data_IF_665578336386
#
_entry.id   IF_665578336386
#
_cell.length_a   1.000
_cell.length_b   1.000
_cell.length_c   1.000
_cell.angle_alpha   90.00
_cell.angle_beta   90.00
_cell.angle_gamma   90.00
#
_symmetry.space_group_name_H-M   'P 1'
#
loop_
_entity.id
_entity.type
_entity.pdbx_description
1 polymer ?
#
# COMPACT_ATOMS: atom_id res chain seq x y z
N UNK A 1 13.46 36.98 -12.34
CA UNK A 1 13.57 35.84 -11.64
C UNK A 1 13.56 36.21 -9.98
N UNK A 2 12.22 35.49 -9.76
CA UNK A 2 12.05 35.57 -8.23
C UNK A 2 12.49 34.34 -7.55
N UNK A 3 13.27 34.50 -6.30
CA UNK A 3 13.88 33.26 -5.77
C UNK A 3 13.23 32.10 -5.15
N UNK A 4 13.49 31.01 -5.91
CA UNK A 4 13.19 29.78 -5.38
C UNK A 4 12.62 29.85 -3.59
N UNK A 5 11.51 29.81 -3.25
CA UNK A 5 11.43 29.71 -1.59
C UNK A 5 12.15 28.68 -1.24
N UNK A 6 12.80 28.67 -0.27
CA UNK A 6 13.22 27.76 0.96
C UNK A 6 12.63 26.46 0.80
N UNK A 7 13.08 25.53 1.32
CA UNK A 7 12.35 24.32 1.76
C UNK A 7 11.41 24.77 3.01
N UNK A 8 10.22 24.33 2.83
CA UNK A 8 9.72 24.39 4.58
C UNK A 8 10.73 23.98 5.26
N UNK A 9 10.79 24.71 6.73
CA UNK A 9 11.26 23.76 7.86
C UNK A 9 10.58 22.96 8.72
N UNK A 10 9.39 22.45 8.15
CA UNK A 10 8.19 21.88 8.54
C UNK A 10 8.23 20.82 7.50
N UNK A 11 8.04 18.96 8.38
CA UNK A 11 7.57 17.98 7.55
C UNK A 11 6.73 17.99 6.60
N UNK A 12 6.42 17.13 6.13
CA UNK A 12 5.10 17.05 5.35
C UNK A 12 4.14 17.41 5.86
N UNK A 13 3.11 17.85 5.42
CA UNK A 13 1.69 18.36 5.77
C UNK A 13 0.81 17.06 5.86
N UNK A 14 1.14 16.08 5.38
CA UNK A 14 0.03 15.09 4.96
C UNK A 14 0.07 13.68 6.10
N UNK A 15 1.14 14.31 7.49
CA UNK A 15 1.91 12.85 7.92
C UNK A 15 2.63 13.22 8.67
N UNK A 16 3.29 12.42 9.98
CA UNK A 16 4.46 12.54 10.62
C UNK A 16 5.61 11.79 9.97
N UNK A 17 6.54 12.43 10.15
CA UNK A 17 8.21 11.32 9.98
C UNK A 17 8.23 10.67 10.79
N UNK A 18 8.10 9.04 11.02
CA UNK A 18 9.54 8.59 12.32
C UNK A 18 10.83 9.04 11.89
N UNK A 19 11.68 9.12 12.64
CA UNK A 19 12.75 9.75 12.30
C UNK A 19 14.07 8.74 13.16
N UNK A 20 13.00 7.97 13.91
CA UNK A 20 13.72 6.76 14.13
C UNK A 20 13.85 5.45 13.23
N UNK A 21 12.82 5.36 12.30
CA UNK A 21 12.67 4.37 11.51
C UNK A 21 13.60 5.08 10.39
N UNK A 22 13.86 6.39 9.88
CA UNK A 22 14.58 7.16 8.91
C UNK A 22 15.93 6.82 9.12
N UNK A 23 16.73 6.84 10.60
CA UNK A 23 17.50 6.63 10.97
C UNK A 23 18.06 5.34 10.56
N UNK A 24 17.24 4.57 11.03
CA UNK A 24 17.67 2.95 10.75
C UNK A 24 17.59 2.64 9.68
N UNK A 25 16.94 3.15 8.48
CA UNK A 25 17.29 2.94 7.16
C UNK A 25 18.46 3.77 6.89
N UNK A 26 18.89 4.98 6.88
CA UNK A 26 19.85 5.36 6.75
C UNK A 26 21.38 4.58 7.16
N UNK A 27 21.35 4.11 8.66
CA UNK A 27 22.20 3.55 8.97
C UNK A 27 22.54 1.54 8.36
N UNK A 28 21.72 1.80 7.64
CA UNK A 28 22.04 0.12 7.42
C UNK A 28 23.15 -0.10 6.28
N UNK A 29 24.06 -1.26 6.97
CA UNK A 29 24.87 -1.42 6.34
C UNK A 29 24.49 -2.22 5.00
N UNK A 30 25.63 -1.40 4.02
CA UNK A 30 25.53 -1.78 2.51
C UNK A 30 25.37 -3.36 2.22
N UNK A 31 26.21 -4.53 3.37
CA UNK A 31 25.99 -5.38 3.10
C UNK A 31 24.62 -6.39 3.92
N UNK A 32 23.96 -5.46 4.36
CA UNK A 32 22.50 -6.08 4.95
C UNK A 32 21.75 -5.24 4.23
N UNK A 33 21.82 -4.34 3.37
CA UNK A 33 20.92 -3.45 2.54
C UNK A 33 20.71 -4.02 1.26
N UNK A 34 19.03 -3.86 0.89
CA UNK A 34 18.58 -4.46 -0.08
C UNK A 34 16.90 -4.15 -0.47
N UNK A 35 16.64 -4.52 -1.26
CA UNK A 35 15.22 -4.46 -1.79
C UNK A 35 13.91 -4.07 -0.53
N UNK A 36 13.27 -2.98 -0.79
CA UNK A 36 12.37 -2.87 0.12
C UNK A 36 11.13 -2.14 -0.93
N UNK A 37 10.00 -2.64 -0.31
CA UNK A 37 9.08 -1.57 -1.14
C UNK A 37 8.11 -1.16 0.39
N UNK A 38 8.01 -0.07 -0.94
CA UNK A 38 7.37 1.18 -0.04
C UNK A 38 5.79 1.08 -0.41
N UNK A 39 4.93 0.52 0.90
CA UNK A 39 3.49 0.85 0.59
C UNK A 39 3.32 2.35 0.83
N UNK A 40 2.22 3.02 -0.04
CA UNK A 40 1.65 4.17 0.28
C UNK A 40 0.29 4.24 0.07
N UNK A 41 -0.42 4.52 1.37
CA UNK A 41 -1.94 4.81 1.35
C UNK A 41 -2.36 6.62 1.04
N UNK A 42 -2.85 6.32 0.15
CA UNK A 42 -2.99 7.66 -0.10
C UNK A 42 -4.37 8.87 -0.02
N UNK A 43 -4.82 9.44 1.32
CA UNK A 43 -6.02 10.19 0.95
C UNK A 43 -5.55 11.84 0.23
N UNK A 44 -6.99 11.90 -0.85
CA UNK A 44 -6.39 13.36 -1.58
C UNK A 44 -7.31 14.34 -0.88
N UNK A 45 -6.88 15.99 -0.84
CA UNK A 45 -7.17 17.04 -0.86
C UNK A 45 -8.50 17.16 -1.94
N UNK A 46 -9.85 17.85 -1.50
CA UNK A 46 -10.54 18.01 -2.58
C UNK A 46 -10.08 19.10 -3.84
N UNK A 47 -9.26 20.54 -3.16
CA UNK A 47 -8.35 20.86 -4.05
C UNK A 47 -6.92 20.92 -3.22
N UNK A 48 -6.29 21.00 -4.00
CA UNK A 48 -4.49 20.79 -4.00
C UNK A 48 -4.18 22.55 -3.12
N UNK A 49 -3.51 22.47 -2.21
CA UNK A 49 -3.20 23.33 -1.26
C UNK A 49 -1.53 24.07 -1.30
N UNK A 50 -1.86 24.82 -2.20
CA UNK A 50 0.14 25.10 -2.35
C UNK A 50 0.50 26.16 -1.29
N UNK A 51 -0.51 26.28 -0.70
CA UNK A 51 0.06 27.65 0.24
C UNK A 51 -0.30 29.22 -0.21
N UNK A 52 0.83 29.50 0.19
CA UNK A 52 1.16 31.09 -0.09
C UNK A 52 1.77 31.41 -1.21
N UNK A 53 1.42 30.24 -2.09
CA UNK A 53 1.91 30.79 -3.70
C UNK A 53 0.47 30.38 -4.50
N UNK A 54 -0.45 30.57 -4.23
CA UNK A 54 -1.58 30.95 -4.48
C UNK A 54 -2.89 29.83 -4.71
N UNK A 55 -4.20 30.61 -5.13
CA UNK A 55 -5.33 29.40 -5.02
C UNK A 55 -5.37 28.53 -5.98
N UNK A 56 -5.10 27.58 -5.73
CA UNK A 56 -5.20 26.18 -6.57
C UNK A 56 -6.75 25.89 -7.26
N UNK A 57 -6.85 25.57 -8.55
CA UNK A 57 -8.14 25.10 -9.19
C UNK A 57 -8.25 23.31 -9.17
N UNK A 58 -7.08 22.95 -9.54
CA UNK A 58 -6.80 21.54 -9.71
C UNK A 58 -6.95 20.53 -8.22
N UNK A 59 -7.65 19.54 -8.11
CA UNK A 59 -7.40 18.68 -6.96
C UNK A 59 -6.46 18.19 -6.66
N UNK A 60 -6.35 17.38 -5.98
CA UNK A 60 -5.47 16.66 -5.09
C UNK A 60 -4.86 16.09 -5.47
N UNK A 61 -5.74 14.86 -6.44
CA UNK A 61 -5.29 13.58 -7.10
C UNK A 61 -4.68 14.43 -8.34
N UNK A 62 -4.98 15.52 -8.98
CA UNK A 62 -4.56 16.06 -10.07
C UNK A 62 -3.18 16.52 -10.04
N UNK A 63 -2.86 17.39 -8.62
CA UNK A 63 -1.77 17.44 -7.94
C UNK A 63 -1.14 16.21 -7.65
N UNK A 64 -1.46 15.17 -7.50
CA UNK A 64 -0.17 14.22 -6.75
C UNK A 64 -0.07 13.49 -8.59
N UNK A 65 -0.87 14.01 -9.61
CA UNK A 65 -0.30 12.74 -11.02
C UNK A 65 0.68 14.09 -11.42
N UNK A 66 0.76 15.15 -10.82
CA UNK A 66 2.02 16.10 -11.15
C UNK A 66 3.13 15.56 -10.70
N UNK A 67 2.65 15.66 -9.24
CA UNK A 67 4.14 14.60 -8.85
C UNK A 67 4.94 13.47 -9.11
N UNK A 68 4.05 12.31 -9.84
CA UNK A 68 4.51 11.15 -10.64
C UNK A 68 5.85 11.32 -10.99
N UNK A 69 7.12 10.83 -9.91
CA UNK A 69 8.46 10.70 -9.72
C UNK A 69 8.95 9.88 -10.87
N UNK A 70 8.41 9.60 -11.93
CA UNK A 70 8.87 8.51 -12.89
C UNK A 70 10.09 8.23 -13.62
N UNK A 71 11.17 9.64 -13.53
CA UNK A 71 12.25 9.49 -13.73
C UNK A 71 13.39 9.49 -12.74
N UNK A 72 12.82 10.09 -12.04
CA UNK A 72 13.32 10.12 -10.53
C UNK A 72 13.87 8.71 -10.04
N UNK A 73 12.62 7.99 -10.05
CA UNK A 73 12.20 6.78 -9.37
C UNK A 73 13.50 5.70 -10.40
N UNK A 74 13.24 5.49 -12.05
CA UNK A 74 14.25 5.11 -13.14
C UNK A 74 15.45 5.10 -12.98
N UNK A 75 15.60 7.01 -12.66
CA UNK A 75 17.23 6.55 -12.23
C UNK A 75 17.92 6.22 -10.96
N UNK A 76 17.43 6.32 -10.28
CA UNK A 76 17.69 5.53 -9.04
C UNK A 76 17.78 3.46 -8.82
N UNK A 77 16.97 3.38 -10.01
CA UNK A 77 16.46 1.77 -10.43
C UNK A 77 15.21 1.73 -9.39
N UNK A 78 14.23 2.63 -8.94
CA UNK A 78 13.52 2.14 -8.05
C UNK A 78 12.35 1.66 -9.53
N UNK A 79 10.85 1.02 -8.89
CA UNK A 79 9.86 0.50 -9.98
C UNK A 79 8.59 0.94 -9.17
N UNK A 80 7.85 1.12 -9.91
CA UNK A 80 6.28 1.42 -9.13
C UNK A 80 5.82 -0.10 -9.94
N UNK A 81 5.53 -0.92 -8.72
CA UNK A 81 5.15 -2.41 -9.09
C UNK A 81 3.98 -2.35 -8.78
N UNK A 82 2.71 -1.39 -8.69
CA UNK A 82 1.70 -1.98 -7.94
C UNK A 82 1.19 -0.01 -8.03
N UNK A 83 0.09 0.24 -8.46
CA UNK A 83 -0.96 1.39 -8.15
C UNK A 83 -2.64 0.93 -8.67
N UNK A 84 -3.13 1.52 -7.50
CA UNK A 84 -4.97 1.30 -8.19
C UNK A 84 -5.58 1.91 -6.99
N UNK A 85 -6.75 2.48 -7.61
CA UNK A 85 -7.76 3.62 -7.23
C UNK A 85 -8.74 2.71 -5.97
N UNK A 86 -8.61 3.00 -4.80
CA UNK A 86 -9.98 2.28 -3.63
C UNK A 86 -11.22 2.68 -4.18
N UNK A 87 -11.80 1.46 -4.68
CA UNK A 87 -13.20 1.43 -4.72
C UNK A 87 -14.16 1.36 -3.63
N UNK A 88 -13.74 0.67 -2.59
CA UNK A 88 -14.34 0.45 -1.24
C UNK A 88 -13.30 0.09 0.07
N UNK A 89 -13.56 1.06 0.96
CA UNK A 89 -13.13 0.53 1.99
C UNK A 89 -13.77 0.13 2.70
N UNK A 90 -13.65 -1.50 3.35
CA UNK A 90 -14.41 -2.31 3.72
C UNK A 90 -14.27 -2.43 5.64
N UNK A 91 -13.24 -2.45 5.79
CA UNK A 91 -12.64 -2.23 7.31
C UNK A 91 -11.89 -0.58 7.45
N UNK A 92 -11.84 -0.89 8.91
CA UNK A 92 -10.42 0.22 9.23
C UNK A 92 -11.84 1.97 9.26
N UNK A 93 -11.01 2.68 10.50
CA UNK A 93 -11.66 4.06 10.69
C UNK A 93 -11.14 4.86 9.28
N UNK A 94 -11.41 6.46 9.74
CA UNK A 94 -10.54 7.26 9.33
C UNK A 94 -9.59 7.13 8.81
N UNK A 95 -9.40 8.22 7.89
CA UNK A 95 -9.96 8.19 6.55
C UNK A 95 -10.62 7.25 5.64
N UNK A 96 -11.31 7.46 4.66
CA UNK A 96 -11.16 6.70 4.04
C UNK A 96 -10.01 6.88 2.78
N UNK A 97 -9.27 5.73 2.17
CA UNK A 97 -8.62 5.98 1.55
C UNK A 97 -8.79 5.93 -0.49
N UNK A 98 -7.93 6.67 -0.88
CA UNK A 98 -8.27 7.40 -2.45
C UNK A 98 -7.21 6.20 -3.59
N UNK A 99 -6.53 5.73 -2.93
CA UNK A 99 -5.77 5.09 -3.95
C UNK A 99 -4.17 4.51 -3.31
N UNK A 100 -3.72 3.48 -3.45
CA UNK A 100 -2.93 2.49 -3.18
C UNK A 100 -1.74 2.78 -4.54
N UNK A 101 -0.30 2.76 -3.71
CA UNK A 101 0.39 2.41 -4.38
C UNK A 101 1.89 1.63 -4.01
N UNK A 102 2.68 1.02 -4.67
CA UNK A 102 3.86 0.56 -4.37
C UNK A 102 5.16 0.41 -4.63
N UNK A 103 5.92 0.70 -4.06
CA UNK A 103 7.65 1.41 -5.09
C UNK A 103 8.67 0.50 -4.36
N UNK A 104 9.19 -0.59 -5.73
CA UNK A 104 10.38 -1.07 -4.84
C UNK A 104 11.20 -0.81 -5.16
N UNK A 105 12.20 -0.30 -3.96
CA UNK A 105 13.48 0.19 -4.06
C UNK A 105 14.76 -0.67 -4.13
N UNK A 106 15.73 -0.63 -4.95
CA UNK A 106 16.47 -1.72 -4.90
C UNK A 106 17.12 -1.79 -3.48
N UNK A 107 17.59 -0.51 -2.40
CA UNK A 107 17.84 -0.22 -1.23
C UNK A 107 17.03 0.57 -0.51
N UNK A 108 17.18 0.70 1.13
CA UNK A 108 16.83 1.43 1.66
C UNK A 108 17.51 2.79 1.40
N UNK A 109 18.80 2.75 1.39
CA UNK A 109 19.59 3.93 0.92
C UNK A 109 18.87 4.63 0.01
N UNK A 110 18.58 4.17 -0.96
CA UNK A 110 18.68 4.25 -2.61
C UNK A 110 17.26 5.29 -2.05
N UNK A 111 15.82 5.01 -1.55
CA UNK A 111 14.98 5.21 -0.90
C UNK A 111 15.00 6.81 0.12
N UNK A 112 16.10 6.80 0.43
CA UNK A 112 16.49 8.23 1.92
C UNK A 112 17.32 9.13 0.83
N UNK A 113 18.35 8.88 0.26
CA UNK A 113 19.06 9.90 -0.73
C UNK A 113 18.02 10.40 -1.87
N UNK A 114 16.93 9.56 -2.65
CA UNK A 114 16.16 10.33 -3.41
C UNK A 114 15.65 11.39 -2.54
N UNK A 115 15.25 11.69 -1.08
CA UNK A 115 14.86 12.60 -0.49
C UNK A 115 15.31 14.06 -0.90
N UNK A 116 16.85 13.74 -0.60
CA UNK A 116 17.84 14.17 -0.97
C UNK A 116 18.23 15.40 -2.04
N UNK A 117 17.55 14.58 -3.61
CA UNK A 117 17.85 14.93 -4.62
C UNK A 117 16.75 16.56 -5.20
N UNK A 118 17.55 17.41 -5.59
CA UNK A 118 16.64 18.28 -5.99
C UNK A 118 15.64 18.61 -6.85
N UNK A 119 15.69 17.44 -7.91
CA UNK A 119 14.56 17.20 -8.67
C UNK A 119 13.34 16.08 -8.23
N UNK A 120 13.84 15.59 -7.37
CA UNK A 120 12.62 15.21 -6.55
C UNK A 120 11.67 16.23 -5.84
N UNK A 121 12.63 17.28 -5.06
CA UNK A 121 11.93 17.97 -4.33
C UNK A 121 11.06 18.93 -4.92
N UNK A 122 11.42 19.25 -6.24
CA UNK A 122 10.61 20.26 -7.00
C UNK A 122 9.50 19.34 -7.41
N UNK A 123 9.39 18.33 -8.11
CA UNK A 123 7.95 17.58 -7.80
C UNK A 123 7.32 17.12 -6.45
N UNK A 124 7.99 17.21 -6.06
CA UNK A 124 7.23 17.01 -4.10
C UNK A 124 6.41 17.73 -3.62
N UNK A 125 6.58 19.28 -3.95
CA UNK A 125 5.91 20.01 -3.37
C UNK A 125 3.81 19.61 -4.41
N UNK A 126 3.95 19.41 -5.09
CA UNK A 126 2.77 18.65 -5.34
C UNK A 126 2.49 17.58 -4.76
N UNK A 127 3.05 16.59 -4.67
CA UNK A 127 2.54 15.68 -3.53
C UNK A 127 2.23 16.44 -2.15
N UNK A 128 2.91 16.94 -1.40
CA UNK A 128 2.87 17.90 -0.38
C UNK A 128 1.11 19.00 -0.94
N UNK A 129 1.22 19.51 -1.48
CA UNK A 129 -0.16 20.36 -1.87
C UNK A 129 -1.26 19.28 -2.08
N UNK A 130 -1.29 17.91 -2.61
CA UNK A 130 -2.22 17.00 -2.91
C UNK A 130 -2.73 16.00 -2.02
N UNK A 131 -1.89 15.90 -0.89
CA UNK A 131 -2.35 14.93 0.04
C UNK A 131 -2.76 15.82 1.09
N UNK A 132 -4.09 15.02 1.92
CA UNK A 132 -4.59 15.21 3.03
C UNK A 132 -3.70 14.77 4.16
N UNK A 133 -4.07 13.06 3.44
CA UNK A 133 -3.27 12.25 4.60
C UNK A 133 -2.65 10.91 3.80
N UNK A 134 -1.14 10.62 4.45
CA UNK A 134 -0.49 9.60 3.88
C UNK A 134 0.35 8.07 4.90
N UNK A 135 0.00 7.24 4.68
CA UNK A 135 0.68 6.11 4.81
C UNK A 135 1.72 5.73 4.06
N UNK A 136 2.84 5.76 5.05
CA UNK A 136 3.97 4.94 4.08
C UNK A 136 4.96 3.80 4.75
N UNK A 137 4.41 2.81 4.47
CA UNK A 137 5.09 1.48 5.30
C UNK A 137 6.26 0.94 4.62
N UNK A 138 7.22 0.86 4.78
CA UNK A 138 8.73 0.02 4.41
C UNK A 138 8.55 -1.69 4.75
N UNK A 139 8.43 -2.01 3.62
CA UNK A 139 8.29 -3.64 3.64
C UNK A 139 8.83 -4.70 2.96
N UNK A 140 9.29 -5.99 3.83
CA UNK A 140 9.90 -6.72 3.36
C UNK A 140 9.05 -8.09 2.82
N UNK A 141 9.02 -8.35 1.92
CA UNK A 141 8.58 -9.87 1.44
C UNK A 141 8.44 -10.80 2.59
N UNK A 142 7.54 -11.70 2.75
CA UNK A 142 7.17 -13.11 3.24
C UNK A 142 6.79 -14.10 2.66
N UNK A 143 7.37 -15.49 3.28
CA UNK A 143 6.51 -16.66 3.03
C UNK A 143 5.26 -16.53 2.84
N UNK A 144 4.57 -16.77 1.65
CA UNK A 144 3.22 -17.29 1.66
C UNK A 144 2.70 -18.79 1.01
N UNK A 145 1.63 -18.75 1.89
CA UNK A 145 1.10 -20.13 1.97
C UNK A 145 0.39 -20.69 -0.03
N UNK A 146 1.06 -21.89 -0.05
CA UNK A 146 1.35 -22.45 -1.86
C UNK A 146 -0.15 -22.76 -1.61
N UNK A 147 -1.38 -22.36 -2.38
CA UNK A 147 -2.40 -22.98 -3.10
C UNK A 147 -2.46 -23.08 -4.17
N UNK A 148 -3.63 -24.05 -5.01
CA UNK A 148 -3.70 -24.38 -6.55
C UNK A 148 -3.91 -23.21 -6.73
N UNK A 149 -3.63 -23.09 -8.05
CA UNK A 149 -3.43 -21.89 -9.18
C UNK A 149 -4.59 -22.24 -10.03
N UNK A 150 -6.08 -21.83 -10.37
CA UNK A 150 -6.82 -21.92 -11.21
C UNK A 150 -6.96 -20.83 -12.59
N UNK A 151 -6.99 -21.52 -13.77
CA UNK A 151 -7.61 -20.59 -15.09
C UNK A 151 -8.83 -19.59 -14.37
N UNK A 152 -8.57 -18.26 -14.45
CA UNK A 152 -9.54 -17.53 -13.90
C UNK A 152 -10.68 -17.71 -14.99
N UNK A 153 -10.66 -17.83 -16.20
CA UNK A 153 -11.86 -18.24 -17.53
C UNK A 153 -12.50 -19.58 -16.89
N UNK A 154 -12.28 -20.33 -15.78
CA UNK A 154 -12.79 -21.80 -15.40
C UNK A 154 -12.67 -21.99 -14.40
N UNK A 155 -12.79 -20.59 -13.68
CA UNK A 155 -13.81 -20.27 -11.94
C UNK A 155 -15.18 -20.23 -11.78
N UNK A 156 -15.54 -20.37 -10.84
CA UNK A 156 -17.36 -20.21 -10.48
C UNK A 156 -17.78 -18.77 -11.02
N UNK A 157 -16.76 -17.42 -10.59
CA UNK A 157 -16.98 -16.49 -10.76
C UNK A 157 -15.93 -15.84 -11.79
N UNK A 158 -15.76 -15.91 -12.93
CA UNK A 158 -15.02 -15.35 -14.10
C UNK A 158 -14.95 -14.09 -13.68
N UNK A 159 -13.56 -13.27 -14.36
CA UNK A 159 -13.96 -11.56 -14.47
C UNK A 159 -14.86 -11.96 -16.35
N UNK A 160 -15.37 -10.60 -15.94
CA UNK A 160 -16.06 -10.09 -17.04
C UNK A 160 -16.35 -8.35 -17.57
N UNK A 161 -16.43 -8.05 -18.73
CA UNK A 161 -16.45 -6.16 -18.83
C UNK A 161 -17.06 -5.64 -17.77
N UNK A 162 -18.17 -5.79 -17.00
CA UNK A 162 -18.72 -5.30 -16.35
C UNK A 162 -18.31 -5.72 -14.80
N UNK A 163 -17.68 -6.82 -14.56
CA UNK A 163 -16.74 -7.09 -13.19
C UNK A 163 -15.17 -7.66 -13.80
N UNK A 164 -14.70 -6.62 -14.00
CA UNK A 164 -13.49 -7.30 -14.20
C UNK A 164 -12.10 -7.92 -12.55
N UNK A 165 -11.43 -8.10 -12.65
CA UNK A 165 -10.13 -7.79 -11.66
C UNK A 165 -10.14 -7.40 -10.50
N UNK A 166 -10.10 -7.32 -9.20
CA UNK A 166 -9.91 -6.62 -8.03
C UNK A 166 -8.69 -6.68 -7.19
N UNK A 167 -8.29 -6.05 -6.89
CA UNK A 167 -7.12 -6.44 -5.71
C UNK A 167 -7.73 -6.45 -4.55
N UNK A 168 -7.75 -7.25 -3.59
CA UNK A 168 -8.20 -7.15 -2.14
C UNK A 168 -7.02 -6.87 -1.29
N UNK A 169 -6.62 -5.37 -0.86
CA UNK A 169 -5.59 -5.06 0.47
C UNK A 169 -5.90 -4.90 1.72
N UNK A 170 -5.13 -6.05 2.45
CA UNK A 170 -5.46 -5.60 3.91
C UNK A 170 -4.03 -5.38 4.33
N UNK A 171 -4.02 -4.20 5.67
CA UNK A 171 -3.20 -3.40 6.15
C UNK A 171 -3.39 -3.63 7.99
N UNK A 172 -2.90 -4.24 8.36
CA UNK A 172 -2.94 -5.24 9.38
C UNK A 172 -1.90 -4.78 10.72
N UNK A 173 -2.37 -4.93 11.92
CA UNK A 173 -1.83 -4.51 12.75
C UNK A 173 -2.10 -5.71 13.85
N UNK A 174 -1.38 -6.49 14.62
CA UNK A 174 -1.65 -7.25 15.28
C UNK A 174 -1.76 -7.13 16.73
N UNK A 175 -2.69 -8.02 17.45
CA UNK A 175 -2.47 -7.80 19.15
C UNK A 175 -0.89 -9.04 19.42
N UNK A 176 -0.68 -8.45 20.45
CA UNK A 176 0.62 -9.25 20.33
C UNK A 176 0.48 -10.46 20.61
N UNK A 177 1.57 -11.41 20.46
CA UNK A 177 1.32 -12.77 20.03
C UNK A 177 0.68 -13.80 18.83
N UNK A 178 -0.54 -13.03 18.36
CA UNK A 178 -1.46 -13.26 18.31
C UNK A 178 -1.34 -13.86 16.35
N UNK A 179 0.71 -14.42 15.88
CA UNK A 179 0.52 -14.70 14.42
C UNK A 179 0.11 -15.93 14.64
N UNK A 180 0.18 -17.47 15.28
CA UNK A 180 -0.23 -18.26 14.76
C UNK A 180 -1.98 -18.32 14.90
N UNK A 181 -2.40 -16.74 15.25
CA UNK A 181 -4.21 -17.43 14.93
C UNK A 181 -4.59 -16.58 13.44
N UNK A 182 -3.50 -15.49 12.83
CA UNK A 182 -3.74 -14.89 11.43
C UNK A 182 -3.41 -15.60 10.65
N UNK A 183 -2.39 -16.90 11.14
CA UNK A 183 -1.50 -18.32 10.47
C UNK A 183 -3.03 -19.08 10.31
N UNK A 184 -3.62 -20.25 11.07
CA UNK A 184 -4.84 -20.36 11.55
C UNK A 184 -6.02 -20.22 10.72
N UNK A 185 -6.12 -18.78 10.77
CA UNK A 185 -7.25 -17.97 9.42
C UNK A 185 -7.13 -18.24 8.20
N UNK A 186 -5.16 -17.66 8.13
CA UNK A 186 -4.80 -17.80 6.29
C UNK A 186 -5.25 -19.05 6.00
N UNK A 187 -4.77 -20.20 6.51
CA UNK A 187 -5.05 -21.46 5.70
C UNK A 187 -6.65 -21.45 5.80
N UNK A 188 -7.43 -21.71 6.20
CA UNK A 188 -8.87 -21.74 6.25
C UNK A 188 -9.35 -20.52 5.01
N UNK A 189 -9.07 -19.54 5.32
CA UNK A 189 -9.50 -18.51 4.22
C UNK A 189 -8.87 -18.99 2.78
N UNK A 190 -7.70 -19.54 2.67
CA UNK A 190 -7.06 -19.41 1.42
C UNK A 190 -7.58 -20.58 1.02
N UNK A 191 -8.20 -22.13 1.17
CA UNK A 191 -8.79 -23.50 1.31
C UNK A 191 -9.90 -22.71 0.19
N UNK A 192 -10.80 -21.84 1.12
CA UNK A 192 -11.83 -21.47 0.59
C UNK A 192 -11.71 -20.34 -0.54
N UNK A 193 -10.90 -19.84 -0.55
CA UNK A 193 -10.66 -18.58 -1.46
C UNK A 193 -9.86 -19.16 -3.30
N UNK A 194 -9.04 -20.41 -2.87
CA UNK A 194 -8.60 -21.21 -4.12
C UNK A 194 -9.20 -21.48 -5.47
N UNK A 195 -10.61 -22.25 -4.53
CA UNK A 195 -11.75 -22.86 -5.89
C UNK A 195 -11.99 -21.56 -6.88
N UNK A 196 -11.87 -20.21 -5.92
CA UNK A 196 -12.77 -19.16 -6.83
C UNK A 196 -11.50 -18.02 -7.54
N UNK A 197 -10.84 -18.78 -7.78
CA UNK A 197 -9.40 -18.03 -8.48
C UNK A 197 -8.40 -17.36 -7.57
N UNK A 198 -8.31 -16.56 -6.24
CA UNK A 198 -7.52 -16.09 -5.46
C UNK A 198 -6.08 -16.42 -5.94
N UNK A 199 -5.42 -15.26 -5.87
CA UNK A 199 -4.09 -15.10 -6.59
C UNK A 199 -3.27 -14.65 -5.00
N UNK A 200 -2.62 -14.86 -4.35
CA UNK A 200 -1.53 -13.98 -3.62
C UNK A 200 -0.55 -13.07 -4.08
N UNK A 201 -0.48 -12.12 -4.89
CA UNK A 201 0.08 -10.84 -5.60
C UNK A 201 1.48 -10.67 -4.31
N UNK A 202 1.23 -10.36 -2.90
CA UNK A 202 2.61 -10.40 -2.23
C UNK A 202 1.87 -10.05 -1.15
N UNK A 203 2.33 -10.66 0.16
CA UNK A 203 2.32 -10.43 1.57
C UNK A 203 3.33 -10.04 2.03
N UNK A 204 3.99 -8.94 3.19
CA UNK A 204 4.63 -8.32 3.43
C UNK A 204 4.72 -7.50 4.77
N UNK A 205 5.60 -8.12 5.80
CA UNK A 205 6.11 -7.89 6.86
C UNK A 205 6.15 -5.98 6.79
N UNK A 206 5.75 -5.31 7.68
CA UNK A 206 6.15 -4.09 7.71
C UNK A 206 7.45 -3.93 8.57
N UNK A 207 8.42 -3.44 8.08
CA UNK A 207 9.94 -2.77 8.73
C UNK A 207 9.67 -1.47 9.76
N UNK A 208 8.26 -1.13 8.89
CA UNK A 208 8.44 0.23 10.28
C UNK A 208 7.44 1.17 9.20
N UNK A 209 6.88 2.34 9.53
CA UNK A 209 5.85 3.22 8.82
C UNK A 209 6.81 4.74 8.94
N UNK A 210 7.36 4.94 7.82
CA UNK A 210 7.97 6.13 7.50
C UNK A 210 7.39 7.73 8.11
N UNK A 211 5.89 7.53 7.19
CA UNK A 211 5.06 8.61 7.40
C UNK A 211 3.59 8.17 7.86
N UNK A 212 3.26 9.00 8.48
CA UNK A 212 2.00 8.22 8.99
C UNK A 212 1.38 9.39 10.43
N UNK A 213 0.52 8.61 10.66
CA UNK A 213 -0.57 8.88 12.04
C UNK A 213 0.25 8.82 13.56
N UNK A 214 1.81 8.07 13.69
CA UNK A 214 1.78 7.34 14.57
C UNK A 214 1.65 5.43 15.04
N UNK A 215 0.77 5.44 13.93
CA UNK A 215 0.21 4.17 13.89
C UNK A 215 1.35 3.09 13.53
N UNK A 216 1.99 1.85 14.17
CA UNK A 216 2.85 0.79 13.49
C UNK A 216 1.59 -0.15 12.70
N UNK A 217 2.01 -0.84 12.00
CA UNK A 217 1.67 -2.10 11.32
C UNK A 217 2.39 -3.11 11.06
N UNK A 218 2.07 -4.44 11.18
CA UNK A 218 2.39 -5.58 11.12
C UNK A 218 2.58 -6.09 9.74
N UNK A 219 1.84 -6.33 8.93
CA UNK A 219 1.64 -6.88 7.63
C UNK A 219 0.52 -6.09 6.52
N UNK A 220 1.07 -6.02 5.13
CA UNK A 220 0.30 -5.71 4.32
C UNK A 220 0.34 -6.87 3.42
N UNK A 221 -0.82 -6.87 3.07
CA UNK A 221 -1.44 -8.30 2.21
C UNK A 221 -1.98 -7.69 0.67
N UNK A 222 -1.38 -8.40 -0.46
CA UNK A 222 -2.31 -8.31 -1.97
C UNK A 222 -2.70 -9.08 -2.36
N UNK A 223 -4.13 -9.67 -2.26
CA UNK A 223 -5.05 -10.80 -2.74
C UNK A 223 -5.84 -10.23 -4.20
N UNK A 224 -5.24 -11.01 -5.06
CA UNK A 224 -5.65 -10.36 -6.22
C UNK A 224 -7.45 -11.55 -5.96
N UNK A 225 -8.37 -11.10 -7.02
CA UNK A 225 -9.65 -11.57 -7.18
C UNK A 225 -9.74 -11.62 -8.62
N UNK A 226 -10.40 -12.48 -9.08
CA UNK A 226 -10.86 -12.51 -10.57
C UNK A 226 -12.06 -11.26 -10.92
N UNK A 227 -13.24 -11.31 -9.63
CA UNK A 227 -14.26 -10.24 -10.08
C UNK A 227 -14.66 -9.74 -8.73
N UNK A 228 -15.38 -9.07 -8.69
CA UNK A 228 -16.30 -8.77 -7.46
C UNK A 228 -17.29 -9.92 -6.61
N UNK A 229 -17.55 -10.55 -7.67
CA UNK A 229 -18.44 -11.73 -7.46
C UNK A 229 -18.15 -12.93 -6.98
N UNK A 230 -16.31 -13.00 -6.92
CA UNK A 230 -15.60 -14.23 -6.61
C UNK A 230 -15.30 -13.77 -5.05
N UNK A 231 -15.45 -12.35 -4.99
CA UNK A 231 -14.40 -11.79 -3.34
C UNK A 231 -16.17 -11.98 -2.62
N UNK A 232 -17.48 -11.72 -3.14
CA UNK A 232 -18.08 -11.40 -2.42
C UNK A 232 -18.59 -13.42 -1.81
N UNK A 233 -18.54 -14.12 -3.27
CA UNK A 233 -18.19 -15.32 -2.85
C UNK A 233 -18.00 -16.03 -1.51
N UNK A 234 -16.01 -15.73 -1.41
CA UNK A 234 -15.30 -16.00 -0.39
C UNK A 234 -15.75 -15.32 0.73
N UNK A 235 -15.84 -14.16 0.63
CA UNK A 235 -16.28 -13.33 1.47
C UNK A 235 -17.34 -13.62 2.73
N UNK A 236 -18.73 -14.20 2.58
CA UNK A 236 -19.56 -14.85 2.62
C UNK A 236 -19.68 -16.24 3.17
N UNK A 237 -18.79 -17.12 2.65
CA UNK A 237 -18.39 -18.30 3.08
C UNK A 237 -18.79 -18.52 4.47
N UNK A 238 -19.59 -19.73 4.72
CA UNK A 238 -19.41 -19.85 6.46
C UNK A 238 -18.35 -20.45 6.83
N UNK A 239 -17.21 -20.93 6.17
CA UNK A 239 -16.64 -21.53 6.90
C UNK A 239 -15.08 -20.58 7.21
N UNK A 240 -14.88 -19.86 6.06
CA UNK A 240 -14.29 -18.36 6.36
C UNK A 240 -14.89 -17.61 7.45
N UNK A 241 -15.72 -17.51 8.09
CA UNK A 241 -16.84 -16.72 8.74
C UNK A 241 -16.57 -16.98 10.25
N UNK A 242 -16.40 -18.20 10.16
CA UNK A 242 -16.44 -19.08 11.25
C UNK A 242 -14.43 -19.18 11.49
N UNK A 243 -13.61 -19.20 10.71
CA UNK A 243 -12.39 -18.41 10.90
C UNK A 243 -11.99 -17.30 11.47
N UNK A 244 -12.67 -16.52 11.02
CA UNK A 244 -12.75 -15.07 11.11
C UNK A 244 -13.08 -14.81 12.43
N UNK A 245 -14.14 -15.20 12.92
CA UNK A 245 -14.33 -14.46 14.08
C UNK A 245 -13.65 -15.38 15.40
N UNK A 246 -13.43 -17.36 14.85
CA UNK A 246 -12.32 -17.34 15.95
C UNK A 246 -11.07 -17.51 16.04
N UNK A 247 -10.36 -16.83 14.62
CA UNK A 247 -9.01 -16.66 14.79
C UNK A 247 -8.30 -15.01 14.27
N UNK A 248 -9.40 -14.40 13.15
CA UNK A 248 -8.84 -13.65 12.74
C UNK A 248 -9.18 -12.05 13.73
N UNK A 249 -10.64 -11.52 14.35
CA UNK A 249 -11.16 -10.76 14.89
C UNK A 249 -10.40 -10.79 16.02
N UNK A 250 -9.96 -11.41 16.68
CA UNK A 250 -8.97 -11.61 18.24
C UNK A 250 -8.04 -11.03 17.74
N UNK A 251 -7.09 -11.94 16.70
CA UNK A 251 -6.04 -11.56 16.08
C UNK A 251 -5.23 -9.81 15.75
N UNK A 252 -6.59 -9.11 15.71
CA UNK A 252 -6.50 -7.69 14.95
C UNK A 252 -6.54 -6.73 15.64
N UNK A 253 -5.17 -5.62 16.64
CA UNK A 253 -5.79 -4.56 17.13
C UNK A 253 -5.86 -3.54 16.59
N UNK A 254 -5.93 -3.49 15.28
CA UNK A 254 -6.30 -2.53 13.85
C UNK A 254 -6.25 -3.01 12.75
N UNK A 255 -7.19 -2.88 11.14
CA UNK A 255 -6.72 -3.25 10.42
C UNK A 255 -7.46 -2.20 9.60
N UNK A 256 -6.94 -1.93 8.43
CA UNK A 256 -7.42 -1.23 6.80
C UNK A 256 -7.99 -2.41 6.04
N UNK A 257 -9.00 -2.96 5.41
CA UNK A 257 -9.04 -3.83 3.92
C UNK A 257 -9.79 -2.88 3.12
N UNK A 258 -9.42 -2.79 2.13
CA UNK A 258 -9.77 -2.39 0.81
C UNK A 258 -9.82 -2.85 -0.15
N UNK A 259 -10.99 -2.59 -1.29
CA UNK A 259 -11.05 -3.00 -2.76
C UNK A 259 -10.47 -2.03 -3.21
N UNK A 260 -9.51 -2.41 -4.64
CA UNK A 260 -8.70 -1.34 -5.31
C UNK A 260 -8.86 -2.31 -6.88
N UNK A 261 -9.28 -1.25 -7.54
CA UNK A 261 -9.11 -1.53 -9.38
C UNK A 261 -7.91 -1.26 -9.46
N UNK A 262 -6.98 -2.49 -9.76
CA UNK A 262 -5.60 -1.75 -10.37
C UNK A 262 -5.41 -1.07 -11.41
N UNK A 263 -4.72 -0.44 -11.85
CA UNK A 263 -3.93 0.31 -12.87
C UNK A 263 -2.93 -0.12 -13.31
N UNK A 264 -2.00 -0.51 -12.06
CA UNK A 264 -0.94 -1.67 -12.34
C UNK A 264 -0.55 -2.24 -11.17
N UNK A 265 -0.51 -3.98 -12.11
CA UNK A 265 0.16 -5.14 -10.86
C UNK A 265 0.76 -6.49 -11.31
N UNK A 266 1.98 -5.59 -10.74
CA UNK A 266 3.72 -6.68 -11.20
C UNK A 266 3.72 -6.86 -9.96
N UNK A 267 2.95 -6.83 -8.82
CA UNK A 267 3.74 -7.42 -7.59
C UNK A 267 4.00 -8.69 -7.08
N UNK A 268 3.71 -9.58 -7.59
CA UNK A 268 3.82 -11.01 -8.14
C UNK A 268 4.81 -11.39 -8.42
N UNK A 269 5.26 -10.20 -9.68
CA UNK A 269 6.85 -10.85 -10.34
C UNK A 269 8.04 -9.77 -9.99
N UNK A 270 7.49 -9.23 -8.30
CA UNK A 270 8.90 -7.92 -7.88
C UNK A 270 9.34 -8.77 -6.71
N UNK A 271 8.58 -9.69 -6.07
CA UNK A 271 8.84 -10.26 -4.99
C UNK A 271 9.97 -11.32 -4.48
#
# INVERSE_FOLDING_TARGET
VRPVSEPSRHGPRYGTIDTDYALRMAATPPEEDGPVWMVNLMKYREIADYGDDGESTISGRDADDLYAPFEVLADIGAEVVFFGDVEAQLLGDSPTWDRIGVVKYPTRRSFVEMNSRPDFQKKHVHKDAGMQETIVIGCLPVDVPVFETHDWAKVPHPPTDDDGPITVVHVLRFVDDSTADMEAYSLVAGEVASPHGVRIHGWFAAEGTIIGDGRTWDQVRFNAFPSRAAFRAVATDPDRLVAQADHREPALADTYTMIVAPGLDALATSV
#
